data_IF_649038187724
#
_entry.id   IF_649038187724
#
_cell.length_a   1.000
_cell.length_b   1.000
_cell.length_c   1.000
_cell.angle_alpha   90.00
_cell.angle_beta   90.00
_cell.angle_gamma   90.00
#
_symmetry.space_group_name_H-M   'P 1'
#
loop_
_entity.id
_entity.type
_entity.pdbx_description
1 polymer ?
#
# COMPACT_ATOMS: atom_id res chain seq x y z
N UNK A 1 10.81 12.47 2.23
CA UNK A 1 10.36 11.68 1.55
C UNK A 1 9.88 10.91 2.38
N UNK A 2 9.44 11.28 3.78
CA UNK A 2 8.57 10.72 4.88
C UNK A 2 6.99 11.52 3.96
N UNK A 3 6.62 12.43 3.75
CA UNK A 3 5.13 12.34 2.90
C UNK A 3 4.56 11.58 2.44
N UNK A 4 5.16 11.14 1.58
CA UNK A 4 4.84 10.14 0.56
C UNK A 4 4.22 8.63 1.30
N UNK A 5 5.58 8.58 1.98
CA UNK A 5 4.62 7.25 2.72
C UNK A 5 3.41 6.99 3.33
N UNK A 6 3.69 8.54 4.04
CA UNK A 6 2.19 8.28 5.06
C UNK A 6 1.15 8.67 3.80
N UNK A 7 1.30 9.40 2.98
CA UNK A 7 -0.06 9.29 2.32
C UNK A 7 -0.34 8.19 1.92
N UNK A 8 0.86 7.11 0.97
CA UNK A 8 0.32 5.80 0.93
C UNK A 8 -0.51 5.10 1.86
N UNK A 9 -0.28 5.24 3.10
CA UNK A 9 -0.64 4.34 4.56
C UNK A 9 -2.02 5.12 4.69
N UNK A 10 -2.29 6.54 4.29
CA UNK A 10 -3.57 7.02 4.72
C UNK A 10 -4.74 6.20 3.81
N UNK A 11 -4.50 6.59 2.17
CA UNK A 11 -4.84 6.16 1.20
C UNK A 11 -5.33 4.54 1.47
N UNK A 12 -4.21 3.93 2.00
CA UNK A 12 -4.69 2.21 1.48
C UNK A 12 -5.67 1.86 2.65
N UNK A 13 -5.58 3.12 4.11
CA UNK A 13 -6.70 3.12 5.34
C UNK A 13 -8.56 3.28 4.71
N UNK A 14 -8.39 4.60 3.77
CA UNK A 14 -9.07 5.26 3.15
C UNK A 14 -9.84 4.54 2.41
N UNK A 15 -8.98 4.06 1.19
CA UNK A 15 -9.73 3.38 0.13
C UNK A 15 -9.09 1.83 -0.12
N UNK A 16 -10.05 0.85 0.83
CA UNK A 16 -9.44 -0.60 0.96
C UNK A 16 -9.52 -1.50 -0.18
N UNK A 17 -10.06 -1.00 -1.21
CA UNK A 17 -11.10 -1.28 -2.17
C UNK A 17 -9.87 -1.03 -3.32
N UNK A 18 -8.58 0.23 -3.25
CA UNK A 18 -7.51 0.24 -4.07
C UNK A 18 -6.58 -0.03 -3.58
N UNK A 19 -6.03 -1.14 -5.14
CA UNK A 19 -4.82 -1.44 -5.10
C UNK A 19 -3.82 -1.05 -4.43
N UNK A 20 -2.63 -1.79 -3.83
CA UNK A 20 -1.54 -1.16 -3.55
C UNK A 20 -0.37 -0.76 -4.53
N UNK A 21 -0.84 -1.33 -5.65
CA UNK A 21 -0.02 -0.81 -6.76
C UNK A 21 -0.54 0.62 -7.37
N UNK A 22 -1.85 0.81 -7.56
CA UNK A 22 -2.34 2.47 -8.00
C UNK A 22 -1.61 3.20 -6.63
N UNK A 23 -1.84 3.11 -5.03
CA UNK A 23 -1.87 4.02 -4.42
C UNK A 23 0.06 4.02 -4.43
N UNK A 24 0.70 3.10 -4.54
CA UNK A 24 2.35 3.52 -4.88
C UNK A 24 2.59 4.15 -6.24
N UNK A 25 1.69 4.52 -7.18
CA UNK A 25 2.05 4.75 -8.24
C UNK A 25 1.64 6.13 -7.69
N UNK A 26 0.51 6.45 -7.19
CA UNK A 26 -0.25 7.97 -6.93
C UNK A 26 0.51 8.47 -5.84
N UNK A 27 1.47 7.91 -5.13
CA UNK A 27 2.56 8.46 -4.24
C UNK A 27 4.04 8.52 -4.74
N UNK A 28 3.82 8.13 -5.82
CA UNK A 28 4.93 9.14 -7.01
C UNK A 28 6.18 7.70 -6.91
N UNK A 29 5.67 6.40 -6.33
CA UNK A 29 6.38 4.98 -6.78
C UNK A 29 6.26 4.28 -8.11
N UNK A 30 7.18 4.02 -9.10
CA UNK A 30 7.11 3.63 -10.45
C UNK A 30 7.35 1.85 -10.21
N UNK A 31 7.70 1.95 -9.29
CA UNK A 31 8.04 -0.12 -9.13
C UNK A 31 7.32 -0.38 -7.41
N UNK A 32 6.65 -1.16 -7.22
CA UNK A 32 5.94 -1.72 -5.96
C UNK A 32 7.19 -2.38 -5.21
N UNK A 33 8.70 -2.78 -5.68
CA UNK A 33 9.14 -3.58 -5.46
C UNK A 33 10.00 -2.50 -4.09
N UNK A 34 10.33 -1.57 -5.01
CA UNK A 34 10.72 -0.44 -4.31
C UNK A 34 9.50 0.54 -3.31
N UNK A 35 8.86 0.31 -3.40
CA UNK A 35 7.68 0.81 -2.37
C UNK A 35 7.11 0.14 -1.22
N UNK A 36 7.27 -1.26 -1.64
CA UNK A 36 7.34 -2.42 -0.25
C UNK A 36 8.65 -1.91 0.54
N UNK A 37 9.99 -2.17 0.04
CA UNK A 37 10.89 -1.74 0.93
C UNK A 37 11.31 -0.86 1.52
N UNK A 38 10.50 0.47 0.88
CA UNK A 38 11.28 1.52 1.58
C UNK A 38 9.96 1.97 2.59
N UNK A 39 8.18 1.17 2.46
CA UNK A 39 7.18 1.16 3.54
C UNK A 39 7.65 0.13 4.55
N UNK A 40 8.28 -0.60 4.44
CA UNK A 40 8.87 -2.20 5.02
C UNK A 40 9.83 -1.32 6.49
N UNK A 41 10.91 -0.71 5.43
CA UNK A 41 12.00 -0.17 6.20
C UNK A 41 11.79 1.24 7.09
N UNK A 42 10.18 1.86 6.53
CA UNK A 42 9.51 3.05 7.44
C UNK A 42 8.29 2.65 8.69
N UNK A 43 7.83 1.27 8.43
CA UNK A 43 6.70 1.01 9.07
C UNK A 43 7.21 0.20 10.10
N UNK A 44 8.01 -1.00 9.81
CA UNK A 44 8.11 -1.68 9.93
C UNK A 44 7.57 -3.48 9.51
N UNK A 45 6.39 -2.77 9.10
CA UNK A 45 5.57 -4.01 8.27
C UNK A 45 5.45 -4.04 6.67
N UNK A 46 4.92 -4.39 5.75
CA UNK A 46 4.51 -4.32 4.52
C UNK A 46 3.05 -3.85 4.69
N UNK A 47 2.79 -3.13 3.74
CA UNK A 47 1.45 -2.25 3.23
C UNK A 47 0.37 -3.11 3.36
N UNK A 48 0.63 -4.25 2.76
CA UNK A 48 -0.29 -5.53 2.78
C UNK A 48 -1.16 -5.47 3.94
N UNK A 49 -0.25 -5.50 4.82
CA UNK A 49 -0.80 -6.40 6.62
C UNK A 49 -1.52 -4.74 7.02
N UNK A 50 -1.68 -3.75 6.23
CA UNK A 50 -2.39 -2.70 6.94
C UNK A 50 -3.72 -2.51 5.92
N UNK A 51 -3.95 -3.42 4.56
CA UNK A 51 -4.67 -3.58 4.08
C UNK A 51 -5.45 -4.50 4.67
N UNK A 52 -6.81 -4.06 4.42
CA UNK A 52 -7.83 -5.28 5.11
C UNK A 52 -8.49 -5.94 3.64
N UNK A 53 -7.86 -7.22 3.40
CA UNK A 53 -7.97 -7.76 1.99
C UNK A 53 -9.87 -7.61 1.86
N UNK A 54 -10.00 -7.69 0.61
CA UNK A 54 -11.15 -7.67 0.07
C UNK A 54 -11.41 -8.92 0.68
N UNK A 55 -13.55 -8.72 0.68
CA UNK A 55 -13.47 -10.50 1.20
C UNK A 55 -13.65 -11.51 0.43
N UNK A 56 -12.36 -12.14 0.64
CA UNK A 56 -11.80 -13.41 -0.50
C UNK A 56 -13.45 -13.97 -1.23
N UNK A 57 -14.05 -13.68 -1.84
CA UNK A 57 -15.24 -14.25 -2.83
C UNK A 57 -14.09 -15.36 -3.09
N UNK A 58 -13.80 -16.55 -2.72
CA UNK A 58 -13.88 -18.18 -3.31
C UNK A 58 -15.08 -18.52 -4.05
N UNK A 59 -14.90 -17.95 -5.51
CA UNK A 59 -15.41 -18.66 -6.47
C UNK A 59 -14.30 -18.89 -7.50
N UNK A 60 -13.50 -19.88 -7.75
CA UNK A 60 -13.28 -20.55 -8.53
C UNK A 60 -12.78 -21.91 -8.24
#
# INVERSE_FOLDING_TARGET
MKARLTQAMQSLRHFPQRSVLDVALDSGFNNLATFYRAFGRQFGNPPGTHRVPPPKNRCD
#
